data_IF_881814841307
#
_entry.id   IF_881814841307
#
_cell.length_a   1.000
_cell.length_b   1.000
_cell.length_c   1.000
_cell.angle_alpha   90.00
_cell.angle_beta   90.00
_cell.angle_gamma   90.00
#
_symmetry.space_group_name_H-M   'P 1'
#
loop_
_entity.id
_entity.type
_entity.pdbx_description
1 polymer ?
#
# COMPACT_ATOMS: atom_id res chain seq x y z
N UNK A 1 3.61 7.16 4.40
CA UNK A 1 4.21 6.23 2.72
C UNK A 1 3.47 5.52 2.40
N UNK A 2 3.68 5.36 1.38
CA UNK A 2 2.72 4.71 0.58
C UNK A 2 4.21 3.33 -0.17
N UNK A 3 3.56 2.19 0.23
CA UNK A 3 4.39 1.22 -0.48
C UNK A 3 3.90 0.16 -1.42
N UNK A 4 4.05 -0.08 -2.88
CA UNK A 4 3.45 -1.36 -3.21
C UNK A 4 4.21 -2.29 -2.91
N UNK A 5 3.35 -3.58 -3.42
CA UNK A 5 4.05 -4.98 -2.68
C UNK A 5 4.88 -5.14 -3.74
N UNK A 6 6.11 -4.53 -3.61
CA UNK A 6 7.04 -4.40 -4.38
C UNK A 6 8.88 -5.03 -3.78
N UNK A 7 9.22 -5.95 -3.62
CA UNK A 7 10.01 -6.17 -2.96
C UNK A 7 10.39 -6.73 -1.93
N UNK A 8 10.38 -6.39 -0.82
CA UNK A 8 10.24 -7.02 0.57
C UNK A 8 9.66 -5.71 1.68
N UNK A 9 8.62 -5.57 1.44
CA UNK A 9 7.81 -4.17 2.51
C UNK A 9 7.82 -4.29 3.99
N UNK A 10 7.81 -5.46 3.94
CA UNK A 10 8.02 -5.94 5.67
C UNK A 10 8.90 -5.53 6.20
N UNK A 11 10.62 -5.58 5.37
CA UNK A 11 11.39 -5.06 5.81
C UNK A 11 11.87 -3.37 5.91
N UNK A 12 10.87 -2.95 5.34
CA UNK A 12 10.59 -1.70 5.50
C UNK A 12 10.27 -0.93 6.71
N UNK A 13 8.88 -1.88 6.81
CA UNK A 13 8.38 -1.89 8.21
C UNK A 13 8.73 -1.99 9.91
N UNK A 14 9.84 -2.43 9.56
CA UNK A 14 10.33 -3.45 10.53
C UNK A 14 11.99 -2.30 10.70
N UNK A 15 12.85 -1.83 9.54
CA UNK A 15 13.82 -1.24 9.31
C UNK A 15 12.83 0.58 10.06
N UNK A 16 11.96 1.04 9.76
CA UNK A 16 11.44 2.17 10.46
C UNK A 16 10.80 2.37 11.39
N UNK A 17 10.12 1.28 12.20
CA UNK A 17 9.88 1.18 13.49
C UNK A 17 10.72 1.21 14.67
N UNK A 18 12.10 1.01 14.00
CA UNK A 18 13.13 1.63 15.19
C UNK A 18 13.44 2.49 15.54
N UNK A 19 12.93 3.15 14.40
CA UNK A 19 13.44 4.92 14.42
C UNK A 19 12.48 5.75 14.94
N UNK A 20 11.26 5.65 14.21
CA UNK A 20 10.17 6.16 14.33
C UNK A 20 8.87 5.52 14.55
N UNK A 21 7.86 6.40 15.03
CA UNK A 21 6.55 6.08 15.66
C UNK A 21 5.78 5.46 14.03
N UNK A 22 5.89 4.26 13.74
CA UNK A 22 5.31 3.84 12.72
C UNK A 22 3.68 3.35 13.27
N UNK A 23 2.80 3.49 12.40
CA UNK A 23 1.53 2.93 12.41
C UNK A 23 0.85 2.24 10.91
N UNK A 24 0.45 1.53 11.07
CA UNK A 24 -0.45 0.58 9.83
C UNK A 24 -1.52 -0.30 10.05
N UNK A 25 -2.27 -0.02 8.84
CA UNK A 25 -3.54 -1.12 8.79
C UNK A 25 -3.04 -2.33 8.65
N UNK A 26 -4.22 -3.57 8.81
CA UNK A 26 -3.56 -4.94 8.55
C UNK A 26 -5.13 -5.11 8.38
N UNK A 27 -5.16 -6.50 7.58
CA UNK A 27 -6.39 -7.07 7.09
C UNK A 27 -6.20 -8.59 8.05
N UNK A 28 -7.52 -8.65 8.68
CA UNK A 28 -7.26 -9.94 10.06
C UNK A 28 -7.46 -11.06 9.08
N UNK A 29 -6.26 -12.00 9.55
CA UNK A 29 -6.35 -13.17 8.74
C UNK A 29 -7.87 -14.40 8.99
N UNK A 30 -7.98 -14.96 8.30
CA UNK A 30 -9.28 -16.03 8.09
C UNK A 30 -8.92 -16.66 9.30
N UNK A 31 -7.98 -17.07 9.29
CA UNK A 31 -7.71 -18.10 10.56
C UNK A 31 -7.10 -16.90 11.80
N UNK A 32 -8.05 -17.31 13.24
CA UNK A 32 -7.48 -16.50 14.29
C UNK A 32 -6.29 -17.27 14.54
N UNK A 33 -5.39 -18.04 14.49
CA UNK A 33 -4.35 -18.59 14.93
C UNK A 33 -3.14 -17.62 14.38
N UNK A 34 -3.73 -17.20 13.24
CA UNK A 34 -2.44 -16.88 12.67
C UNK A 34 -2.52 -14.80 13.27
N UNK A 35 -3.62 -14.52 13.15
CA UNK A 35 -3.24 -12.84 13.47
C UNK A 35 -2.30 -12.59 14.53
N UNK A 36 -2.34 -13.26 15.76
CA UNK A 36 -1.70 -13.41 17.16
C UNK A 36 0.31 -13.74 16.34
N UNK A 37 0.54 -14.38 15.95
CA UNK A 37 1.77 -14.59 15.02
C UNK A 37 2.34 -12.98 13.90
N UNK A 38 0.82 -13.03 12.69
CA UNK A 38 1.66 -11.63 12.17
C UNK A 38 1.34 -10.58 12.74
N UNK A 39 0.81 -10.22 14.10
CA UNK A 39 1.30 -9.40 14.80
C UNK A 39 2.09 -8.80 15.74
N UNK A 40 2.62 -10.07 16.15
CA UNK A 40 4.10 -10.38 16.67
C UNK A 40 4.82 -9.95 16.01
N UNK A 41 5.01 -10.56 14.89
CA UNK A 41 6.00 -10.45 14.04
C UNK A 41 5.98 -8.65 13.56
N UNK A 42 5.05 -7.75 13.05
CA UNK A 42 4.78 -6.68 12.49
C UNK A 42 5.66 -5.70 13.52
N UNK A 43 4.62 -6.25 14.95
CA UNK A 43 4.87 -5.38 16.17
C UNK A 43 6.42 -5.22 17.37
N UNK A 44 7.11 -6.20 16.34
CA UNK A 44 8.24 -6.53 17.31
C UNK A 44 9.62 -5.20 16.81
N UNK A 45 9.21 -4.58 16.00
CA UNK A 45 10.28 -3.71 15.58
C UNK A 45 9.56 -1.95 15.77
N UNK A 46 8.44 -2.30 16.56
CA UNK A 46 8.08 -0.43 17.20
C UNK A 46 6.49 -0.49 16.22
N UNK A 47 6.02 -1.10 15.40
CA UNK A 47 5.19 -0.45 14.55
C UNK A 47 3.96 -0.74 15.04
N UNK A 48 2.86 0.03 15.09
CA UNK A 48 1.65 0.03 15.73
C UNK A 48 0.45 -0.67 14.56
N UNK A 49 0.04 -1.88 15.14
CA UNK A 49 -0.75 -2.51 13.68
C UNK A 49 -2.50 -1.95 14.38
N UNK A 50 -3.08 -1.55 13.31
CA UNK A 50 -4.34 -1.49 13.57
C UNK A 50 -5.18 -2.24 12.31
N UNK A 51 -6.18 -2.97 13.23
CA UNK A 51 -7.16 -4.07 12.26
C UNK A 51 -8.08 -2.97 11.32
N UNK A 52 -8.18 -3.64 9.88
CA UNK A 52 -9.04 -2.45 9.17
C UNK A 52 -10.89 -2.61 9.69
N UNK A 53 -10.76 -1.52 10.15
CA UNK A 53 -12.29 -0.72 10.25
C UNK A 53 -12.36 0.56 10.68
N UNK A 54 -13.69 0.87 11.30
CA UNK A 54 -13.70 2.19 11.28
C UNK A 54 -13.34 2.57 12.57
N UNK A 55 -13.01 1.70 13.63
CA UNK A 55 -12.28 2.23 15.38
C UNK A 55 -10.40 2.34 14.55
N UNK A 56 -9.88 1.37 13.54
CA UNK A 56 -8.51 1.59 12.84
C UNK A 56 -8.25 3.05 12.21
N UNK A 57 -9.70 2.95 11.36
CA UNK A 57 -9.19 4.06 10.23
C UNK A 57 -8.93 5.43 11.32
N UNK A 58 -10.03 5.89 12.25
CA UNK A 58 -9.48 6.57 13.27
C UNK A 58 -8.51 6.63 13.96
N UNK A 59 -8.04 5.42 14.55
CA UNK A 59 -6.62 5.37 15.16
C UNK A 59 -5.56 6.28 14.11
N UNK A 60 -5.27 5.39 13.03
CA UNK A 60 -4.62 5.58 11.64
C UNK A 60 -4.66 7.35 12.13
N UNK A 61 -5.77 8.06 11.44
CA UNK A 61 -5.73 9.28 11.37
C UNK A 61 -4.98 9.97 12.90
N UNK A 62 -5.30 9.81 14.14
CA UNK A 62 -4.84 10.51 14.82
C UNK A 62 -3.64 10.24 15.32
N UNK A 63 -2.60 8.90 14.67
CA UNK A 63 -1.39 8.65 14.26
C UNK A 63 -0.59 9.74 13.74
N UNK A 64 -1.20 9.68 12.66
CA UNK A 64 -1.01 11.15 11.43
C UNK A 64 -1.07 12.28 12.33
N UNK A 65 -2.21 12.54 12.73
CA UNK A 65 -1.97 14.18 13.39
C UNK A 65 -0.56 14.13 14.24
N UNK A 66 -0.52 13.29 14.89
CA UNK A 66 0.60 13.14 16.28
C UNK A 66 1.77 13.11 15.63
N UNK A 67 1.69 13.28 13.83
CA UNK A 67 3.31 12.77 13.42
C UNK A 67 3.63 11.19 13.43
N UNK A 68 3.03 10.63 12.96
CA UNK A 68 3.61 8.88 13.25
C UNK A 68 3.98 8.85 11.72
N UNK A 69 4.65 8.19 11.29
CA UNK A 69 4.64 7.54 9.93
C UNK A 69 3.46 6.37 9.57
N UNK A 70 2.43 6.74 8.73
CA UNK A 70 1.66 5.72 8.48
C UNK A 70 2.24 5.40 7.34
N UNK A 71 2.01 3.98 7.44
CA UNK A 71 2.45 3.13 5.70
C UNK A 71 1.33 2.31 5.37
N UNK A 72 1.08 2.51 4.08
CA UNK A 72 -0.26 1.65 3.14
C UNK A 72 0.20 1.11 1.91
N UNK A 73 -0.35 0.16 1.63
CA UNK A 73 -0.09 -0.55 0.60
C UNK A 73 -1.20 -0.47 -0.15
N UNK A 74 -1.19 0.97 -1.24
CA UNK A 74 -2.14 0.88 -2.02
C UNK A 74 -2.35 0.12 -3.38
N UNK A 75 -2.15 -0.60 -4.04
CA UNK A 75 -1.96 -1.74 -5.10
C UNK A 75 -2.92 -2.81 -4.97
N UNK A 76 -3.35 -3.17 -4.08
CA UNK A 76 -4.44 -3.99 -4.02
C UNK A 76 -6.16 -3.99 -4.37
N UNK A 77 -6.99 -4.02 -5.66
CA UNK A 77 -8.03 -3.69 -5.12
C UNK A 77 -9.12 -3.81 -4.27
N UNK A 78 -9.53 -2.86 -3.78
CA UNK A 78 -10.82 -2.65 -2.64
C UNK A 78 -12.09 -3.17 -3.10
N UNK A 79 -12.68 -3.76 -2.19
CA UNK A 79 -14.27 -3.77 -2.14
C UNK A 79 -14.60 -2.94 -2.56
N UNK A 80 -16.06 -2.76 -3.10
CA UNK A 80 -16.81 -2.27 -3.75
C UNK A 80 -17.42 -0.85 -2.97
N UNK A 81 -17.64 -1.63 -1.77
CA UNK A 81 -18.24 -1.00 -0.62
C UNK A 81 -17.42 0.02 0.09
N UNK A 82 -15.91 -0.25 -0.23
CA UNK A 82 -14.59 0.74 0.84
C UNK A 82 -14.33 1.79 -0.89
N UNK A 83 -15.18 1.97 -1.61
CA UNK A 83 -14.99 2.94 -2.75
C UNK A 83 -13.63 3.12 -3.21
N UNK A 84 -13.48 3.18 -4.65
CA UNK A 84 -12.40 2.60 -5.57
C UNK A 84 -12.84 3.70 -7.05
N UNK A 85 -11.83 4.01 -7.60
CA UNK A 85 -12.28 4.39 -9.29
C UNK A 85 -11.19 4.01 -9.85
N UNK A 86 -11.78 3.64 -11.32
CA UNK A 86 -11.14 3.13 -12.36
C UNK A 86 -10.46 3.95 -12.85
N UNK A 87 -9.02 3.68 -12.86
CA UNK A 87 -7.64 4.69 -13.44
C UNK A 87 -6.89 3.41 -14.36
N UNK A 88 -6.20 3.94 -15.16
CA UNK A 88 -5.17 2.88 -15.52
C UNK A 88 -3.84 2.56 -15.05
N UNK A 89 -3.57 1.42 -15.04
CA UNK A 89 -2.23 1.00 -14.59
C UNK A 89 -1.51 -0.45 -15.75
N UNK A 90 -0.85 0.24 -15.98
CA UNK A 90 -0.12 -0.20 -17.16
C UNK A 90 -0.78 -0.87 -18.71
N UNK A 91 -1.14 0.57 -18.63
CA UNK A 91 -2.67 0.67 -19.67
C UNK A 91 -4.01 0.00 -19.86
N UNK A 92 -4.15 -0.71 -18.78
CA UNK A 92 -4.92 -1.60 -18.60
C UNK A 92 -5.91 -0.75 -17.32
N UNK A 93 -7.15 -0.64 -17.44
CA UNK A 93 -8.20 -0.28 -16.73
C UNK A 93 -8.33 -0.91 -15.63
N UNK A 94 -7.26 -0.39 -13.93
CA UNK A 94 -7.69 -0.95 -13.04
C UNK A 94 -8.68 -0.29 -11.56
N UNK A 95 -9.66 -0.92 -11.03
CA UNK A 95 -9.88 -0.32 -10.07
C UNK A 95 -9.69 -0.19 -8.74
N UNK A 96 -8.90 1.14 -8.29
CA UNK A 96 -7.86 1.64 -7.64
C UNK A 96 -8.68 1.54 -6.42
N UNK A 97 -7.81 1.71 -5.11
CA UNK A 97 -8.41 1.90 -4.06
C UNK A 97 -8.12 3.95 -3.55
N UNK A 98 -9.41 4.01 -2.94
CA UNK A 98 -9.00 5.52 -2.15
C UNK A 98 -8.64 5.95 -0.96
N UNK A 99 -8.41 4.88 0.13
CA UNK A 99 -7.85 5.08 1.22
C UNK A 99 -6.87 6.05 1.34
N UNK A 100 -5.87 5.83 0.50
CA UNK A 100 -5.03 7.27 0.54
C UNK A 100 -5.38 8.18 0.42
N UNK A 101 -5.76 8.55 -0.72
CA UNK A 101 -6.98 10.18 -0.79
C UNK A 101 -7.93 10.74 0.46
N UNK A 102 -8.53 9.47 1.19
CA UNK A 102 -9.25 9.93 2.23
C UNK A 102 -7.89 10.25 3.50
N UNK A 103 -7.44 9.43 3.58
CA UNK A 103 -6.77 9.50 4.95
C UNK A 103 -5.63 11.19 4.62
N UNK A 104 -4.92 11.27 3.69
CA UNK A 104 -4.23 12.64 2.90
C UNK A 104 -5.27 14.02 3.27
N UNK A 105 -6.88 13.82 2.81
CA UNK A 105 -7.70 15.16 2.97
C UNK A 105 -7.86 15.15 4.20
N UNK A 106 -7.72 13.75 5.42
CA UNK A 106 -7.87 14.60 6.69
C UNK A 106 -6.90 14.55 7.19
N UNK A 107 -5.39 14.37 6.78
CA UNK A 107 -4.55 14.73 7.87
C UNK A 107 -3.64 15.84 7.17
N UNK A 108 -3.84 16.70 6.11
CA UNK A 108 -2.79 17.16 5.54
C UNK A 108 -1.13 16.60 5.67
N UNK A 109 -0.76 15.17 5.62
CA UNK A 109 0.52 14.39 5.64
C UNK A 109 0.99 14.98 3.68
N UNK A 110 2.43 15.19 4.61
CA UNK A 110 2.78 15.01 3.27
C UNK A 110 3.12 13.31 3.32
N UNK A 111 3.20 12.96 1.34
CA UNK A 111 3.73 11.22 0.72
C UNK A 111 4.99 11.32 0.09
N UNK A 112 5.30 10.20 0.10
CA UNK A 112 6.36 9.65 -0.05
C UNK A 112 5.66 8.06 -0.58
N UNK A 113 6.51 7.81 -1.64
CA UNK A 113 6.70 6.25 -1.98
C UNK A 113 7.91 5.49 -1.54
N UNK A 114 7.85 4.51 -1.23
CA UNK A 114 8.61 3.60 -0.93
C UNK A 114 8.93 2.42 -1.13
N UNK A 115 9.67 1.93 -1.19
CA UNK A 115 10.33 0.20 -1.67
C UNK A 115 11.44 -0.48 -0.67
N UNK A 116 11.42 -1.74 -0.40
CA UNK A 116 12.65 -2.12 -0.04
C UNK A 116 13.24 -3.50 -0.79
N UNK A 117 13.83 -3.15 -1.85
CA UNK A 117 14.15 -4.40 -2.97
C UNK A 117 15.46 -5.55 -2.81
N UNK A 118 15.77 -6.32 -2.71
CA UNK A 118 16.30 -6.99 -2.72
C UNK A 118 17.53 -7.54 -3.26
N UNK A 119 18.79 -7.16 -3.00
CA UNK A 119 19.63 -7.89 -3.75
C UNK A 119 20.95 -8.94 -3.11
N UNK A 120 21.17 -9.76 -4.60
CA UNK A 120 22.41 -10.50 -3.47
C UNK A 120 23.61 -9.99 -4.02
N UNK A 121 24.86 -10.09 -2.72
CA UNK A 121 26.05 -9.88 -3.24
C UNK A 121 26.98 -11.42 -2.09
N UNK A 122 28.06 -10.94 -1.84
CA UNK A 122 28.94 -12.04 -1.66
C UNK A 122 28.93 -12.03 -0.10
N UNK A 123 27.94 -10.96 0.69
CA UNK A 123 27.78 -11.20 2.17
C UNK A 123 26.77 -11.77 2.25
N UNK A 124 25.44 -12.15 1.11
CA UNK A 124 24.54 -12.70 1.08
C UNK A 124 23.56 -11.82 1.11
N UNK A 125 21.89 -11.62 1.40
CA UNK A 125 21.01 -11.14 1.22
C UNK A 125 20.86 -9.86 1.63
N UNK A 126 21.00 -8.51 1.03
CA UNK A 126 20.90 -7.22 1.26
C UNK A 126 20.07 -6.30 0.85
N UNK A 127 19.14 -5.65 1.62
CA UNK A 127 17.88 -4.37 1.36
C UNK A 127 18.28 -3.28 0.97
N UNK A 128 17.71 -2.58 0.01
CA UNK A 128 18.17 -1.18 -0.58
C UNK A 128 16.81 -0.55 -0.15
N UNK A 129 16.58 0.34 0.88
CA UNK A 129 15.31 1.37 1.13
C UNK A 129 15.34 2.54 -0.26
N UNK A 130 14.24 2.57 -0.87
CA UNK A 130 14.39 3.76 -1.84
C UNK A 130 12.91 4.68 -1.41
N UNK A 131 13.41 5.89 -1.37
CA UNK A 131 11.92 6.56 -1.40
C UNK A 131 12.19 7.59 -2.44
N UNK A 132 11.00 7.64 -2.87
CA UNK A 132 10.97 9.01 -3.73
C UNK A 132 9.43 9.74 -3.90
N UNK A 133 9.22 10.96 -4.23
CA UNK A 133 8.05 12.08 -4.10
C UNK A 133 7.22 10.52 -5.17
N UNK A 134 5.87 11.10 -4.86
CA UNK A 134 4.82 10.01 -5.57
C UNK A 134 4.41 11.42 -6.48
N UNK A 135 3.29 10.96 -7.91
CA UNK A 135 2.82 11.98 -9.05
C UNK A 135 2.39 13.05 -8.05
N UNK A 136 2.60 14.36 -8.52
CA UNK A 136 1.76 15.32 -7.38
C UNK A 136 0.17 15.52 -7.73
N UNK A 137 -0.49 14.79 -8.47
CA UNK A 137 -2.07 14.49 -8.50
C UNK A 137 -2.71 13.49 -7.37
N UNK A 138 -1.82 12.45 -6.70
CA UNK A 138 -2.11 11.81 -5.56
C UNK A 138 -2.37 12.84 -4.69
N UNK A 139 -1.99 13.96 -4.23
CA UNK A 139 -3.07 14.91 -3.38
C UNK A 139 -4.18 15.70 -3.92
N UNK A 140 -4.53 15.28 -5.09
CA UNK A 140 -5.88 15.87 -5.80
C UNK A 140 -7.30 15.24 -4.62
N UNK A 141 -8.01 16.06 -5.47
CA UNK A 141 -9.06 15.94 -4.42
C UNK A 141 -10.28 14.72 -5.31
N UNK A 142 -10.73 15.30 -6.75
CA UNK A 142 -11.08 14.30 -7.68
C UNK A 142 -9.96 12.86 -7.42
N UNK A 143 -11.71 11.76 -7.32
CA UNK A 143 -10.66 10.55 -7.59
C UNK A 143 -10.12 9.79 -8.12
N UNK A 144 -10.70 10.21 -9.69
CA UNK A 144 -9.96 9.94 -10.85
C UNK A 144 -8.43 10.19 -11.21
N UNK A 145 -8.43 11.48 -10.90
CA UNK A 145 -7.00 12.06 -10.79
C UNK A 145 -6.17 11.64 -9.94
N UNK A 146 -6.68 11.19 -8.06
CA UNK A 146 -5.65 10.70 -7.75
C UNK A 146 -5.24 9.53 -7.70
N UNK A 147 -6.14 8.16 -8.66
CA UNK A 147 -5.97 7.44 -8.83
C UNK A 147 -4.95 6.99 -9.70
N UNK A 148 -5.52 7.69 -11.38
CA UNK A 148 -4.63 7.94 -11.85
C UNK A 148 -3.06 8.04 -11.48
N UNK A 149 -2.76 9.50 -10.85
CA UNK A 149 -1.53 9.73 -10.49
C UNK A 149 -0.90 8.45 -9.71
N UNK A 150 -1.79 7.77 -8.55
CA UNK A 150 -0.80 6.60 -7.49
C UNK A 150 -0.78 5.30 -8.23
N UNK A 151 -1.19 5.51 -9.41
CA UNK A 151 -1.06 3.74 -10.35
C UNK A 151 0.63 4.43 -11.38
N UNK A 152 0.20 5.30 -11.37
CA UNK A 152 1.69 6.16 -11.78
C UNK A 152 2.68 6.19 -11.72
N UNK A 153 2.62 6.55 -10.02
CA UNK A 153 3.49 6.32 -9.20
C UNK A 153 3.96 4.83 -8.60
N UNK A 154 3.34 4.00 -9.33
CA UNK A 154 3.74 2.40 -8.52
C UNK A 154 3.97 2.31 -9.75
N UNK A 155 3.64 2.90 -11.10
CA UNK A 155 4.21 1.52 -12.32
C UNK A 155 5.65 2.02 -12.24
N UNK A 156 5.98 3.54 -12.05
CA UNK A 156 7.55 3.93 -11.98
C UNK A 156 8.36 3.25 -11.13
N UNK A 157 7.26 2.57 -9.88
CA UNK A 157 8.77 1.69 -9.02
C UNK A 157 8.56 0.34 -9.47
N UNK A 158 7.52 0.01 -9.85
CA UNK A 158 7.51 -1.48 -10.66
C UNK A 158 8.28 -1.35 -11.79
N UNK A 159 8.42 -0.62 -12.76
CA UNK A 159 8.80 -0.67 -14.09
C UNK A 159 10.16 -0.72 -14.28
N UNK A 160 10.99 -0.05 -12.91
CA UNK A 160 12.56 -0.19 -12.73
C UNK A 160 12.87 -1.10 -11.79
N UNK A 161 11.96 -2.40 -11.22
CA UNK A 161 11.81 -3.29 -10.77
C UNK A 161 11.09 -4.43 -10.83
N UNK A 162 10.68 -4.64 -12.08
CA UNK A 162 9.39 -5.58 -12.83
C UNK A 162 9.46 -7.04 -12.17
N UNK A 163 10.95 -7.76 -11.56
CA UNK A 163 10.77 -9.11 -11.12
C UNK A 163 10.85 -9.19 -10.19
N UNK A 164 10.56 -7.94 -8.79
CA UNK A 164 10.54 -7.91 -7.70
C UNK A 164 9.17 -7.68 -7.48
N UNK A 165 8.04 -7.43 -8.53
CA UNK A 165 6.58 -6.96 -7.87
C UNK A 165 5.28 -8.28 -8.01
N UNK A 166 4.78 -8.26 -7.13
CA UNK A 166 3.93 -9.40 -6.76
C UNK A 166 2.85 -9.55 -7.79
N UNK A 167 3.16 -10.07 -8.95
CA UNK A 167 2.28 -10.65 -10.24
C UNK A 167 1.23 -11.37 -9.97
N UNK A 168 1.43 -12.40 -9.24
CA UNK A 168 0.43 -13.24 -8.73
C UNK A 168 -0.55 -12.61 -8.60
N UNK A 169 -0.96 -11.21 -8.05
CA UNK A 169 -2.03 -10.93 -7.50
C UNK A 169 -2.26 -10.56 -8.84
N UNK A 170 -3.99 -10.71 -8.55
CA UNK A 170 -5.39 -10.43 -9.90
C UNK A 170 -5.49 -9.09 -9.91
N UNK A 171 -4.65 -8.44 -10.07
CA UNK A 171 -4.93 -6.93 -10.09
C UNK A 171 -5.83 -6.23 -10.76
N UNK A 172 -6.59 -6.54 -11.94
CA UNK A 172 -7.44 -6.20 -12.47
C UNK A 172 -8.63 -7.48 -12.33
N UNK A 173 -9.29 -7.60 -11.62
CA UNK A 173 -9.90 -8.30 -10.84
C UNK A 173 -11.26 -8.00 -11.05
N UNK A 174 -12.01 -6.85 -10.89
CA UNK A 174 -12.54 -5.91 -10.51
C UNK A 174 -12.26 -4.79 -11.44
N UNK A 175 -13.20 -4.51 -12.30
CA UNK A 175 -13.29 -2.73 -12.90
C UNK A 175 -15.08 -1.76 -12.51
N UNK A 176 -15.47 -2.35 -13.41
CA UNK A 176 -17.19 -1.58 -13.13
C UNK A 176 -17.71 -2.50 -12.46
N UNK A 177 -18.87 -2.13 -11.65
CA UNK A 177 -19.86 -3.37 -11.08
C UNK A 177 -20.80 -3.89 -12.57
N UNK A 178 -20.38 -5.10 -12.63
CA UNK A 178 -21.19 -5.74 -14.13
C UNK A 178 -20.31 -6.45 -15.13
N UNK A 179 -19.19 -5.71 -15.19
CA UNK A 179 -17.90 -6.32 -16.19
C UNK A 179 -17.17 -7.49 -15.88
N UNK A 180 -17.31 -7.94 -16.71
CA UNK A 180 -16.18 -9.61 -16.78
C UNK A 180 -14.90 -9.24 -16.33
N UNK A 181 -14.63 -9.97 -15.49
CA UNK A 181 -13.34 -10.58 -14.94
C UNK A 181 -12.87 -11.06 -15.90
N UNK A 182 -11.74 -9.78 -16.42
CA UNK A 182 -10.43 -10.85 -17.03
C UNK A 182 -9.95 -12.33 -16.74
N UNK A 183 -9.93 -11.88 -15.40
CA UNK A 183 -9.39 -13.75 -15.35
C UNK A 183 -10.64 -14.86 -15.05
N UNK A 184 -11.88 -14.90 -16.03
CA UNK A 184 -12.37 -15.95 -15.81
C UNK A 184 -12.11 -16.24 -17.08
N UNK A 185 -12.07 -17.55 -17.26
CA UNK A 185 -11.78 -18.37 -18.11
C UNK A 185 -13.11 -18.45 -18.82
N UNK A 186 -13.59 -18.39 -19.94
CA UNK A 186 -14.82 -18.45 -20.47
C UNK A 186 -15.22 -20.04 -20.66
#
# INVERSE_FOLDING_TARGET
LLTPHLGCWEVLGAYLGESYPVSALYDRPNLAALEKIVLDMRQRFGATMHAISGAGLRNIIRAMRKGHLVVLLPDQVPDYQSGGAVAPFFEQDAFTMLLAQRLLQKSKAKVLMASALRSLDSNGIAYHLMFCEAEPGVLADDPEVHATALNASIEKLVSAHPEQYQWSYKRFKRLKKGEANIYRRQ
#
